data_IF_369584724546
#
_entry.id   IF_369584724546
#
_cell.length_a   1.000
_cell.length_b   1.000
_cell.length_c   1.000
_cell.angle_alpha   90.00
_cell.angle_beta   90.00
_cell.angle_gamma   90.00
#
_symmetry.space_group_name_H-M   'P 1'
#
loop_
_entity.id
_entity.type
_entity.pdbx_description
1 polymer ?
#
# COMPACT_ATOMS: atom_id res chain seq x y z
N UNK A 1 39.81 -5.90 8.71
CA UNK A 1 39.19 -5.50 7.45
C UNK A 1 37.60 -5.03 7.68
N UNK A 2 37.52 -3.82 7.44
CA UNK A 2 36.32 -3.15 7.11
C UNK A 2 35.97 -3.71 5.40
N UNK A 3 35.20 -4.09 5.69
CA UNK A 3 34.35 -4.80 4.59
C UNK A 3 33.29 -3.70 4.05
N UNK A 4 33.59 -3.16 3.03
CA UNK A 4 33.19 -2.10 2.61
C UNK A 4 31.55 -2.51 2.27
N UNK A 5 30.68 -2.03 2.74
CA UNK A 5 29.27 -2.77 2.28
C UNK A 5 28.90 -2.34 0.77
N UNK A 6 28.64 -3.38 -0.19
CA UNK A 6 28.41 -3.48 -1.20
C UNK A 6 27.72 -2.00 -1.90
N UNK A 7 28.08 -1.49 -2.34
CA UNK A 7 27.24 -0.34 -2.86
C UNK A 7 26.29 -0.51 -4.43
N UNK A 8 25.17 -0.39 -3.73
CA UNK A 8 23.61 -0.65 -4.32
C UNK A 8 23.21 0.62 -5.24
N UNK A 9 23.42 0.56 -6.65
CA UNK A 9 22.97 1.17 -7.76
C UNK A 9 21.70 1.14 -8.07
N UNK A 10 21.01 2.95 -8.57
CA UNK A 10 19.99 2.76 -9.07
C UNK A 10 19.45 1.48 -9.94
N UNK A 11 20.53 1.02 -11.05
CA UNK A 11 20.02 0.03 -12.39
C UNK A 11 19.92 -1.14 -10.97
N UNK A 12 20.10 -1.42 -10.23
CA UNK A 12 20.01 -2.51 -9.13
C UNK A 12 18.60 -2.33 -8.70
N UNK A 13 18.49 -0.96 -7.90
CA UNK A 13 16.90 -1.02 -7.60
C UNK A 13 15.80 -0.98 -8.83
N UNK A 14 16.29 -0.92 -9.75
CA UNK A 14 14.96 -0.50 -10.80
C UNK A 14 14.85 -2.51 -11.42
N UNK A 15 16.26 -3.55 -11.65
CA UNK A 15 15.97 -4.48 -11.84
C UNK A 15 15.43 -5.11 -10.43
N UNK A 16 15.55 -5.14 -9.14
CA UNK A 16 14.65 -5.57 -8.47
C UNK A 16 13.08 -4.87 -8.48
N UNK A 17 12.70 -3.43 -9.01
CA UNK A 17 11.63 -3.24 -8.96
C UNK A 17 10.65 -4.17 -10.01
N UNK A 18 11.27 -4.48 -11.11
CA UNK A 18 11.21 -5.36 -12.26
C UNK A 18 10.60 -6.51 -11.89
N UNK A 19 11.67 -7.00 -11.24
CA UNK A 19 11.76 -8.48 -10.42
C UNK A 19 9.78 -9.03 -9.25
N UNK A 20 9.83 -7.91 -8.66
CA UNK A 20 8.97 -7.94 -7.73
C UNK A 20 7.56 -7.32 -8.57
N UNK A 21 7.57 -6.58 -9.57
CA UNK A 21 6.42 -6.61 -10.48
C UNK A 21 6.26 -7.69 -11.60
N UNK A 22 7.06 -8.61 -11.44
CA UNK A 22 6.52 -9.81 -12.41
C UNK A 22 7.64 -9.52 -14.09
N UNK A 23 7.73 -8.63 -14.13
CA UNK A 23 8.38 -8.17 -15.46
C UNK A 23 9.38 -9.05 -15.59
N UNK A 24 10.55 -9.64 -14.86
CA UNK A 24 11.45 -10.42 -14.72
C UNK A 24 11.34 -11.59 -13.68
N UNK A 25 11.62 -12.86 -13.56
CA UNK A 25 11.15 -13.80 -13.24
C UNK A 25 12.47 -13.38 -11.92
N UNK A 26 12.41 -14.71 -11.07
CA UNK A 26 13.95 -14.73 -10.31
C UNK A 26 15.25 -15.11 -10.79
N UNK A 27 15.11 -15.68 -12.15
CA UNK A 27 16.31 -16.56 -12.83
C UNK A 27 17.14 -14.99 -13.42
N UNK A 28 16.12 -14.55 -14.26
CA UNK A 28 16.82 -13.68 -15.18
C UNK A 28 16.74 -12.03 -13.57
N UNK A 29 16.41 -12.26 -13.11
CA UNK A 29 16.32 -11.02 -12.31
C UNK A 29 18.21 -11.11 -11.76
N UNK A 30 18.49 -12.41 -11.35
CA UNK A 30 19.90 -12.98 -10.36
C UNK A 30 20.82 -12.27 -12.28
N UNK A 31 20.62 -12.99 -13.22
CA UNK A 31 21.38 -13.37 -14.30
C UNK A 31 21.68 -11.32 -14.51
N UNK A 32 20.37 -10.71 -14.27
CA UNK A 32 20.47 -9.00 -14.38
C UNK A 32 21.20 -8.41 -13.22
N UNK A 33 21.21 -8.69 -12.18
CA UNK A 33 21.64 -8.12 -11.29
C UNK A 33 23.23 -8.94 -11.28
N UNK A 34 23.64 -10.21 -11.61
CA UNK A 34 24.97 -10.57 -11.81
C UNK A 34 25.91 -9.58 -12.89
N UNK A 35 25.02 -9.38 -14.03
CA UNK A 35 26.04 -8.44 -15.26
C UNK A 35 26.03 -6.96 -14.24
N UNK A 36 25.13 -6.66 -13.62
CA UNK A 36 25.64 -5.14 -12.76
C UNK A 36 26.50 -5.20 -11.40
N UNK A 37 26.36 -6.33 -11.10
CA UNK A 37 27.33 -6.51 -9.73
C UNK A 37 28.70 -6.44 -10.12
N UNK A 38 29.16 -7.48 -11.21
CA UNK A 38 29.91 -7.68 -11.95
C UNK A 38 30.53 -9.52 -11.54
N UNK A 39 29.72 -9.92 -10.36
CA UNK A 39 29.87 -11.11 -10.35
C UNK A 39 28.34 -11.80 -9.43
N UNK A 40 28.31 -13.19 -9.79
CA UNK A 40 27.60 -13.81 -8.98
C UNK A 40 27.58 -13.76 -7.53
N UNK A 41 28.51 -13.97 -7.21
CA UNK A 41 28.97 -13.47 -5.49
C UNK A 41 28.36 -12.38 -5.17
N UNK A 42 28.97 -11.45 -5.80
CA UNK A 42 28.69 -9.91 -5.41
C UNK A 42 26.75 -10.17 -5.91
N UNK A 43 26.59 -10.28 -6.47
CA UNK A 43 24.67 -10.36 -6.90
C UNK A 43 24.29 -11.01 -5.52
N UNK A 44 24.89 -12.34 -5.30
CA UNK A 44 24.05 -12.94 -3.80
C UNK A 44 24.12 -11.93 -2.77
N UNK A 45 25.45 -11.17 -2.58
CA UNK A 45 25.71 -10.35 -1.55
C UNK A 45 24.63 -8.94 -1.70
N UNK A 46 24.31 -8.63 -2.39
CA UNK A 46 23.13 -7.50 -3.05
C UNK A 46 21.94 -7.68 -3.06
N UNK A 47 21.36 -8.63 -3.64
CA UNK A 47 20.38 -9.15 -3.78
C UNK A 47 19.30 -8.94 -2.51
N UNK A 48 19.80 -9.43 -1.05
CA UNK A 48 19.00 -9.61 0.25
C UNK A 48 19.00 -8.16 0.74
N UNK A 49 20.20 -7.39 0.41
CA UNK A 49 19.98 -5.48 0.56
C UNK A 49 18.77 -5.01 0.11
N UNK A 50 18.52 -5.43 -1.67
CA UNK A 50 17.18 -4.98 -1.81
C UNK A 50 15.85 -5.47 -1.69
N UNK A 51 16.21 -6.51 -0.89
CA UNK A 51 14.52 -6.74 -0.69
C UNK A 51 14.31 -5.99 0.83
N UNK A 52 12.68 -6.48 1.28
CA UNK A 52 12.01 -5.77 2.25
C UNK A 52 12.89 -6.99 3.43
N UNK A 53 13.07 -5.77 4.47
CA UNK A 53 13.53 -6.87 5.78
C UNK A 53 12.30 -6.65 6.98
N UNK A 54 11.56 -7.64 6.85
CA UNK A 54 10.37 -7.83 8.42
C UNK A 54 10.42 -7.73 9.31
N UNK A 55 12.24 -8.42 9.88
CA UNK A 55 12.51 -7.87 11.24
C UNK A 55 12.60 -6.48 11.75
N UNK A 56 12.88 -5.54 10.55
CA UNK A 56 12.82 -4.16 10.72
C UNK A 56 11.44 -3.58 10.80
N UNK A 57 10.23 -4.22 10.80
CA UNK A 57 8.70 -3.80 10.29
C UNK A 57 7.96 -3.37 11.11
N UNK A 58 8.97 -3.27 12.59
CA UNK A 58 7.58 -2.53 13.59
C UNK A 58 8.00 -0.67 14.52
N UNK A 59 7.84 0.30 13.66
CA UNK A 59 7.73 1.10 14.38
C UNK A 59 6.98 1.84 15.91
N UNK A 60 5.57 0.69 15.52
CA UNK A 60 4.93 0.66 16.31
C UNK A 60 4.59 -0.57 17.00
N UNK A 61 5.00 -0.72 18.45
CA UNK A 61 4.81 -2.10 18.58
C UNK A 61 3.51 -3.17 18.57
N UNK A 62 3.23 -4.45 18.18
CA UNK A 62 2.25 -4.95 18.52
C UNK A 62 1.64 -5.04 19.77
N UNK A 63 2.28 -4.51 21.13
CA UNK A 63 1.93 -4.53 22.14
C UNK A 63 1.68 -3.39 22.82
N UNK A 64 1.66 -2.27 22.30
CA UNK A 64 1.42 -0.96 22.71
C UNK A 64 0.26 -0.41 23.20
N UNK A 65 0.43 -0.10 24.37
CA UNK A 65 -0.72 -0.12 25.33
C UNK A 65 -1.73 1.51 25.09
N UNK A 66 -1.30 1.83 24.00
CA UNK A 66 -2.56 2.96 24.03
C UNK A 66 -3.62 2.13 22.36
N UNK A 67 -3.11 1.21 22.09
CA UNK A 67 -4.48 0.52 20.70
C UNK A 67 -4.41 -0.76 21.77
N UNK A 68 -5.90 -1.17 21.12
CA UNK A 68 -6.08 -2.73 20.70
C UNK A 68 -6.21 -2.50 19.60
N UNK A 69 -5.65 -4.16 19.17
CA UNK A 69 -5.20 -4.91 18.28
C UNK A 69 -5.65 -6.40 17.83
N UNK A 70 -6.25 -6.67 17.04
CA UNK A 70 -7.28 -8.15 16.36
C UNK A 70 -6.73 -8.54 15.25
N UNK A 71 -6.98 -9.70 14.99
CA UNK A 71 -7.23 -10.45 13.93
C UNK A 71 -8.86 -10.39 13.91
N UNK A 72 -9.21 -9.89 12.83
CA UNK A 72 -10.85 -10.31 12.61
C UNK A 72 -11.28 -10.77 11.09
N UNK A 73 -12.43 -11.60 11.25
CA UNK A 73 -12.98 -12.27 10.15
C UNK A 73 -14.33 -11.89 9.80
N UNK A 74 -14.84 -11.44 8.75
CA UNK A 74 -15.82 -10.71 8.25
C UNK A 74 -16.29 -11.04 6.61
N UNK A 75 -17.98 -11.04 6.63
CA UNK A 75 -18.18 -11.23 5.18
C UNK A 75 -17.80 -9.97 4.06
N UNK A 76 -16.73 -11.31 3.12
CA UNK A 76 -16.62 -9.96 2.07
C UNK A 76 -17.61 -10.19 0.83
N UNK A 77 -17.36 -10.04 -0.13
CA UNK A 77 -18.82 -9.80 -1.36
C UNK A 77 -18.62 -11.30 -1.78
N UNK A 78 -19.80 -11.59 -2.03
CA UNK A 78 -20.29 -12.72 -2.91
C UNK A 78 -20.13 -13.90 -2.24
N UNK A 79 -20.21 -14.01 -1.06
CA UNK A 79 -19.92 -15.25 -0.20
C UNK A 79 -18.73 -15.49 0.40
N UNK A 80 -17.78 -14.72 -0.01
CA UNK A 80 -16.08 -14.75 0.05
C UNK A 80 -16.53 -14.52 2.35
N UNK A 81 -15.09 -15.04 2.40
CA UNK A 81 -14.91 -14.52 3.74
C UNK A 81 -13.78 -13.99 3.79
N UNK A 82 -13.35 -12.87 4.43
CA UNK A 82 -12.30 -12.18 4.29
C UNK A 82 -11.72 -11.54 5.74
N UNK A 83 -10.58 -11.94 5.66
CA UNK A 83 -9.39 -11.75 6.78
C UNK A 83 -8.81 -10.21 6.70
N UNK A 84 -8.81 -9.68 8.13
CA UNK A 84 -8.10 -8.58 8.56
C UNK A 84 -7.24 -8.24 10.27
N UNK A 85 -6.68 -7.12 9.82
CA UNK A 85 -5.86 -6.45 11.13
C UNK A 85 -6.41 -5.60 11.67
N UNK A 86 -7.69 -5.66 12.71
CA UNK A 86 -8.45 -4.32 13.05
C UNK A 86 -7.63 -3.55 14.34
N UNK A 87 -7.42 -2.50 14.55
CA UNK A 87 -6.91 -1.75 15.11
C UNK A 87 -7.64 -0.48 15.34
N UNK A 88 -7.46 -0.01 16.85
CA UNK A 88 -8.52 0.89 17.64
C UNK A 88 -7.11 1.60 18.81
N UNK A 89 -7.67 2.79 18.84
CA UNK A 89 -7.15 4.10 19.75
C UNK A 89 -7.98 3.15 21.05
N UNK A 90 -7.37 3.22 22.20
CA UNK A 90 -7.87 2.28 23.39
C UNK A 90 -8.64 3.44 23.94
N UNK A 91 -8.31 4.89 24.22
CA UNK A 91 -9.21 5.48 25.14
C UNK A 91 -9.91 6.81 24.25
N UNK A 92 -10.57 6.54 22.87
CA UNK A 92 -11.46 7.02 21.86
C UNK A 92 -12.71 7.65 23.22
N UNK A 93 -12.75 8.95 22.80
CA UNK A 93 -14.29 9.30 23.28
C UNK A 93 -15.57 9.77 22.47
N UNK A 94 -15.01 9.35 21.04
CA UNK A 94 -16.20 9.92 20.31
C UNK A 94 -15.84 8.95 19.13
N UNK A 95 -16.54 8.78 18.71
CA UNK A 95 -16.28 7.46 17.24
C UNK A 95 -15.69 8.36 16.63
N UNK A 96 -14.70 7.29 15.85
CA UNK A 96 -13.49 7.94 15.18
C UNK A 96 -13.97 7.65 13.80
N UNK A 97 -12.97 8.08 12.38
CA UNK A 97 -13.14 7.99 11.10
C UNK A 97 -12.49 6.11 11.01
N UNK A 98 -13.10 5.57 10.15
CA UNK A 98 -12.44 4.49 9.78
C UNK A 98 -11.12 4.79 8.46
N UNK A 99 -10.12 3.75 8.13
CA UNK A 99 -9.38 4.09 7.40
C UNK A 99 -8.98 2.37 6.70
N UNK A 100 -9.22 2.09 5.82
CA UNK A 100 -8.99 0.82 5.35
C UNK A 100 -7.28 0.94 4.48
N UNK A 101 -6.44 0.22 5.16
CA UNK A 101 -5.16 0.15 4.97
C UNK A 101 -4.45 -1.32 3.90
N UNK A 102 -4.32 -0.90 3.05
CA UNK A 102 -4.29 -1.63 1.91
C UNK A 102 -2.51 -2.06 1.62
N UNK A 103 -2.48 -3.27 1.70
CA UNK A 103 -0.86 -3.63 1.49
C UNK A 103 -0.47 -3.57 -0.40
N UNK A 104 1.13 -4.23 0.12
CA UNK A 104 1.51 -3.73 -1.13
C UNK A 104 1.22 -5.43 -2.06
N UNK A 105 2.21 -6.19 -2.69
CA UNK A 105 1.54 -7.30 -3.30
C UNK A 105 2.44 -8.16 -2.99
N UNK A 106 2.64 -8.08 -1.49
CA UNK A 106 2.92 -8.93 -0.80
C UNK A 106 2.17 -9.64 0.37
N UNK A 107 1.16 -8.75 0.58
CA UNK A 107 -0.44 -9.48 1.35
C UNK A 107 0.00 -8.58 2.30
N UNK A 108 -0.90 -9.05 3.06
CA UNK A 108 -0.77 -8.23 5.02
C UNK A 108 0.43 -8.90 5.92
N UNK A 109 1.15 -8.66 5.86
CA UNK A 109 2.46 -8.90 5.96
C UNK A 109 2.67 -7.76 7.78
N UNK A 110 4.04 -8.18 8.15
CA UNK A 110 4.00 -7.56 9.70
C UNK A 110 4.46 -5.87 9.07
N UNK A 111 5.16 -5.18 8.18
CA UNK A 111 4.57 -3.99 8.03
C UNK A 111 3.56 -3.44 7.71
N UNK A 112 2.69 -3.97 7.22
CA UNK A 112 1.13 -3.22 6.48
C UNK A 112 0.66 -3.80 8.28
N UNK A 113 0.92 -4.38 8.74
CA UNK A 113 0.36 -4.47 9.96
C UNK A 113 0.30 -2.87 11.10
N UNK A 114 2.02 -2.68 10.95
CA UNK A 114 2.42 -1.95 11.68
C UNK A 114 2.17 -0.21 11.13
N UNK A 115 1.90 -0.17 10.00
CA UNK A 115 1.36 0.68 9.04
C UNK A 115 0.02 0.94 10.05
N UNK A 116 -1.06 -0.24 10.13
CA UNK A 116 -2.26 0.03 10.40
C UNK A 116 -2.42 0.37 12.04
N UNK A 117 -1.28 0.03 13.12
CA UNK A 117 -0.76 0.67 14.16
C UNK A 117 -0.70 2.34 13.98
N UNK A 118 -0.13 2.26 13.31
CA UNK A 118 0.34 4.32 13.33
C UNK A 118 -0.74 4.80 12.87
N UNK A 119 -1.41 4.31 11.99
CA UNK A 119 -2.94 4.96 11.50
C UNK A 119 -3.83 5.01 12.61
N UNK A 120 -3.86 3.83 13.37
CA UNK A 120 -4.85 4.29 15.09
C UNK A 120 -4.02 5.37 15.94
N UNK A 121 -2.56 5.15 16.01
CA UNK A 121 -2.18 6.43 16.31
C UNK A 121 -2.36 7.85 16.38
N UNK A 122 -2.41 7.81 15.28
CA UNK A 122 -3.61 9.34 14.53
C UNK A 122 -4.34 9.40 14.73
N UNK A 123 -5.14 8.71 15.77
CA UNK A 123 -6.74 9.02 15.91
C UNK A 123 -8.07 8.44 15.05
N UNK A 124 -7.43 7.03 14.06
CA UNK A 124 -8.97 6.47 13.52
C UNK A 124 -8.73 5.22 13.87
N UNK A 125 -9.62 4.29 13.49
CA UNK A 125 -10.37 3.22 13.47
C UNK A 125 -9.40 2.41 12.62
N UNK A 126 -8.64 1.54 12.08
CA UNK A 126 -7.82 1.51 10.99
C UNK A 126 -8.13 -0.43 11.02
N UNK A 127 -8.45 -0.89 9.73
CA UNK A 127 -8.62 -1.94 9.31
C UNK A 127 -7.35 -2.45 8.02
N UNK A 128 -6.86 -3.46 8.24
CA UNK A 128 -5.91 -4.13 6.98
C UNK A 128 -6.24 -5.31 6.86
N UNK A 129 -6.87 -5.36 5.50
CA UNK A 129 -7.75 -6.66 5.01
C UNK A 129 -6.56 -7.22 4.54
N UNK A 130 -6.78 -8.81 4.81
CA UNK A 130 -6.05 -9.70 3.43
C UNK A 130 -6.97 -9.78 2.53
N UNK A 131 -6.73 -9.23 1.25
CA UNK A 131 -7.20 -9.23 -0.20
C UNK A 131 -6.61 -10.70 -1.08
N UNK A 132 -5.67 -11.63 0.04
CA UNK A 132 -5.28 -13.02 -0.61
C UNK A 132 -6.45 -13.73 -0.05
N UNK A 133 -7.46 -13.24 1.00
CA UNK A 133 -8.65 -14.06 1.68
C UNK A 133 -9.12 -15.35 1.03
N UNK A 134 -9.15 -14.64 -0.15
CA UNK A 134 -10.12 -15.83 -1.21
C UNK A 134 -9.65 -16.43 -1.28
N UNK A 135 -8.02 -16.30 -1.60
CA UNK A 135 -6.88 -17.90 -1.87
C UNK A 135 -6.64 -18.40 -0.65
N UNK A 136 -6.79 -18.32 0.84
CA UNK A 136 -6.79 -18.75 1.89
C UNK A 136 -5.85 -18.23 2.48
N UNK A 137 -5.62 -16.73 2.43
CA UNK A 137 -4.55 -15.82 2.64
C UNK A 137 -2.90 -15.42 2.57
N UNK A 138 -2.73 -14.21 2.94
CA UNK A 138 -1.37 -14.29 2.63
C UNK A 138 -0.59 -15.36 2.80
N UNK A 139 0.35 -16.03 1.70
CA UNK A 139 1.23 -17.00 2.54
C UNK A 139 2.75 -16.18 2.27
N UNK A 140 3.48 -17.32 3.36
CA UNK A 140 5.12 -16.87 4.11
C UNK A 140 5.62 -16.43 3.11
N UNK A 141 5.61 -17.03 1.42
CA UNK A 141 6.53 -16.66 0.75
C UNK A 141 6.58 -15.51 -0.16
N UNK A 142 6.91 -14.78 -0.02
CA UNK A 142 6.50 -13.38 -1.15
C UNK A 142 6.46 -13.60 -2.42
N UNK A 143 7.24 -14.13 -2.90
CA UNK A 143 7.28 -14.81 -4.58
C UNK A 143 5.44 -15.11 -4.35
N UNK A 144 5.24 -16.49 -3.58
CA UNK A 144 4.16 -17.17 -4.09
C UNK A 144 2.83 -16.15 -4.01
N UNK A 145 3.42 -15.42 -2.63
CA UNK A 145 2.18 -14.05 -2.72
C UNK A 145 1.86 -12.74 -4.03
N UNK A 146 2.99 -12.69 -4.69
CA UNK A 146 3.27 -11.61 -5.71
C UNK A 146 2.52 -12.51 -6.75
N UNK A 147 2.79 -13.51 -6.94
CA UNK A 147 1.95 -14.54 -8.59
C UNK A 147 0.78 -14.76 -7.84
N UNK A 148 -0.06 -14.82 -6.70
CA UNK A 148 -1.15 -15.19 -6.14
C UNK A 148 -2.08 -13.83 -7.01
N UNK A 149 -1.54 -12.11 -6.11
CA UNK A 149 -1.90 -11.31 -6.98
C UNK A 149 -1.98 -10.97 -8.35
N UNK A 150 -0.95 -11.60 -9.24
CA UNK A 150 -1.10 -11.53 -10.48
C UNK A 150 -2.39 -11.86 -11.61
N UNK A 151 -3.17 -13.15 -10.55
CA UNK A 151 -3.93 -13.65 -11.05
C UNK A 151 -5.36 -13.45 -10.52
N UNK A 152 -5.48 -12.28 -9.13
CA UNK A 152 -6.55 -12.00 -8.46
C UNK A 152 -7.84 -11.25 -9.52
N UNK A 153 -8.98 -11.64 -9.44
CA UNK A 153 -9.96 -10.85 -10.58
C UNK A 153 -10.21 -9.10 -9.66
N UNK A 154 -9.66 -8.25 -10.18
CA UNK A 154 -9.41 -7.16 -9.95
C UNK A 154 -10.72 -6.34 -9.50
N UNK A 155 -12.09 -6.85 -10.44
CA UNK A 155 -13.57 -6.57 -10.16
C UNK A 155 -14.17 -6.73 -8.75
N UNK A 156 -13.78 -8.01 -8.74
CA UNK A 156 -14.08 -8.90 -7.43
C UNK A 156 -13.10 -8.87 -6.21
N UNK A 157 -12.03 -8.32 -6.18
CA UNK A 157 -10.99 -7.71 -5.21
C UNK A 157 -11.54 -6.64 -4.78
N UNK A 158 -12.11 -5.53 -5.91
CA UNK A 158 -12.47 -4.34 -5.13
C UNK A 158 -14.06 -4.18 -4.62
N UNK A 159 -14.99 -5.61 -4.93
CA UNK A 159 -15.89 -5.23 -4.15
C UNK A 159 -15.54 -6.16 -2.76
N UNK A 160 -14.55 -6.71 -2.92
CA UNK A 160 -13.99 -7.24 -1.60
C UNK A 160 -13.73 -5.88 -0.35
N UNK A 161 -12.81 -5.07 -1.43
CA UNK A 161 -12.73 -3.58 -0.53
C UNK A 161 -13.78 -2.66 -0.03
N UNK A 162 -14.94 -2.78 -0.73
CA UNK A 162 -16.18 -2.24 -0.88
C UNK A 162 -16.72 -2.85 0.59
N UNK A 163 -16.51 -4.36 0.69
CA UNK A 163 -17.45 -4.93 1.69
C UNK A 163 -16.42 -4.87 3.06
N UNK A 164 -15.20 -4.23 2.82
CA UNK A 164 -14.76 -4.28 4.19
C UNK A 164 -14.62 -2.72 4.42
N UNK A 165 -14.86 -1.97 3.63
CA UNK A 165 -15.19 -0.46 3.72
C UNK A 165 -16.54 -0.44 4.70
N UNK A 166 -17.40 -1.31 4.04
CA UNK A 166 -18.88 -1.75 4.43
C UNK A 166 -18.54 -2.24 6.08
N UNK A 167 -17.66 -3.52 6.24
CA UNK A 167 -17.93 -4.08 7.61
C UNK A 167 -17.14 -3.08 8.89
N UNK A 168 -15.71 -1.85 8.34
CA UNK A 168 -15.67 -0.89 9.02
C UNK A 168 -16.30 0.10 9.67
N UNK A 169 -17.00 0.67 8.56
CA UNK A 169 -18.29 1.47 9.02
C UNK A 169 -19.20 1.29 9.69
N UNK A 170 -19.65 -0.30 9.47
CA UNK A 170 -20.72 -0.51 10.95
C UNK A 170 -19.85 -0.82 12.33
N UNK A 171 -19.08 -0.30 12.32
CA UNK A 171 -18.30 -1.08 13.44
C UNK A 171 -18.67 0.06 14.80
N UNK A 172 -19.10 -0.58 15.88
CA UNK A 172 -19.25 0.47 17.22
C UNK A 172 -17.76 1.20 16.95
N UNK A 173 -18.11 2.63 17.15
CA UNK A 173 -16.85 3.44 17.75
C UNK A 173 -16.39 3.98 16.50
N UNK A 174 -16.74 3.50 15.53
CA UNK A 174 -16.59 4.58 14.27
C UNK A 174 -18.11 5.12 13.96
N UNK A 175 -17.66 6.86 13.18
CA UNK A 175 -18.57 7.46 12.68
C UNK A 175 -19.47 7.69 11.64
N UNK A 176 -19.17 6.36 11.09
CA UNK A 176 -19.69 5.61 9.75
C UNK A 176 -18.89 6.32 8.63
N UNK A 177 -17.84 7.28 8.58
CA UNK A 177 -16.95 7.60 7.73
C UNK A 177 -15.70 7.03 7.39
N UNK A 178 -15.22 6.32 5.89
CA UNK A 178 -14.10 5.61 5.83
C UNK A 178 -13.45 5.92 4.68
N UNK A 179 -12.14 5.97 4.93
CA UNK A 179 -11.34 6.14 3.94
C UNK A 179 -10.18 5.04 3.57
N UNK A 180 -9.51 4.86 2.40
CA UNK A 180 -8.67 4.19 2.09
C UNK A 180 -7.27 4.40 1.65
N UNK A 181 -6.32 4.08 1.96
CA UNK A 181 -4.62 4.39 2.03
C UNK A 181 -4.21 3.17 1.91
N UNK A 182 -3.61 3.45 -0.02
CA UNK A 182 -2.50 2.08 -0.22
C UNK A 182 -1.45 2.43 -0.42
N UNK A 183 -0.70 1.27 -0.32
CA UNK A 183 0.62 1.06 -0.97
C UNK A 183 1.23 0.45 -2.33
N UNK A 184 1.56 0.82 -3.35
CA UNK A 184 1.82 0.18 -4.81
C UNK A 184 0.74 -0.58 -5.00
N UNK A 185 0.18 -2.08 -5.15
CA UNK A 185 -0.47 -2.55 -5.74
C UNK A 185 -1.91 -2.28 -4.82
N UNK A 186 -1.39 -2.05 -3.29
CA UNK A 186 -2.55 -1.35 -2.55
C UNK A 186 -3.20 0.07 -3.01
N UNK A 187 -2.19 0.71 -3.75
CA UNK A 187 -2.35 1.88 -4.32
C UNK A 187 -3.45 2.10 -5.44
N UNK A 188 -3.32 1.14 -6.05
CA UNK A 188 -3.61 0.97 -7.15
C UNK A 188 -5.16 0.26 -7.06
N UNK A 189 -4.82 -0.62 -5.73
CA UNK A 189 -6.69 -0.83 -5.15
C UNK A 189 -7.32 0.30 -5.01
N UNK A 190 -6.57 1.37 -4.23
CA UNK A 190 -7.32 2.47 -3.77
C UNK A 190 -8.01 3.39 -4.71
N UNK A 191 -7.14 3.36 -6.19
CA UNK A 191 -8.09 4.05 -7.30
C UNK A 191 -8.94 3.13 -7.76
N UNK A 192 -9.06 1.65 -7.84
CA UNK A 192 -10.02 0.94 -7.95
C UNK A 192 -11.42 1.08 -7.06
N UNK A 193 -11.29 0.96 -5.95
CA UNK A 193 -11.92 1.17 -4.93
C UNK A 193 -12.91 2.65 -5.25
N UNK A 194 -12.03 3.85 -5.48
CA UNK A 194 -12.79 5.24 -5.75
C UNK A 194 -13.64 4.85 -7.03
N UNK A 195 -13.16 4.10 -7.95
CA UNK A 195 -14.07 4.22 -9.33
C UNK A 195 -15.32 3.29 -9.38
N UNK A 196 -15.48 2.33 -8.09
CA UNK A 196 -16.81 1.15 -7.64
C UNK A 196 -17.48 1.33 -6.64
N UNK A 197 -16.74 2.72 -5.58
CA UNK A 197 -17.39 2.64 -4.60
C UNK A 197 -17.70 4.09 -4.60
N UNK A 198 -19.24 4.25 -4.13
CA UNK A 198 -20.00 5.29 -3.99
C UNK A 198 -19.43 6.06 -2.57
N UNK A 199 -20.25 4.79 -1.91
CA UNK A 199 -20.02 5.62 -0.39
C UNK A 199 -18.04 5.55 0.11
N UNK A 200 -17.12 5.57 -0.29
CA UNK A 200 -15.30 6.22 0.13
C UNK A 200 -15.46 7.56 0.63
N UNK A 201 -15.22 7.79 1.72
CA UNK A 201 -15.16 9.25 2.06
C UNK A 201 -14.13 9.71 1.81
N UNK A 202 -12.95 8.81 1.12
CA UNK A 202 -11.39 10.12 1.04
C UNK A 202 -10.55 8.10 0.45
N UNK A 203 -9.73 8.82 -0.67
CA UNK A 203 -8.41 8.07 -0.70
C UNK A 203 -7.40 8.28 -0.72
N UNK A 204 -6.20 7.42 -0.90
CA UNK A 204 -4.86 8.05 -0.89
C UNK A 204 -4.21 6.84 -1.54
N UNK A 205 -3.55 7.12 -2.39
CA UNK A 205 -3.11 6.10 -3.12
C UNK A 205 -1.41 6.90 -3.05
N UNK A 206 -0.27 5.39 -2.69
CA UNK A 206 1.12 5.79 -2.81
C UNK A 206 1.60 5.05 -3.96
N UNK A 207 1.87 5.42 -4.55
CA UNK A 207 2.53 4.99 -6.21
C UNK A 207 1.76 4.09 -6.65
N UNK A 208 0.48 3.81 -6.48
CA UNK A 208 -0.37 3.49 -7.27
C UNK A 208 -0.64 3.46 -8.93
N UNK A 209 -0.87 2.37 -9.50
CA UNK A 209 -1.13 2.00 -11.10
C UNK A 209 -2.78 3.15 -11.24
N UNK A 210 -2.88 3.56 -11.91
CA UNK A 210 -3.95 4.34 -12.30
C UNK A 210 -5.65 3.74 -12.22
N UNK A 211 -6.56 4.21 -12.11
CA UNK A 211 -7.33 2.90 -12.74
C UNK A 211 -7.64 3.15 -14.42
N UNK A 212 -8.78 2.55 -14.97
CA UNK A 212 -9.30 2.70 -16.44
C UNK A 212 -9.43 3.71 -16.45
N UNK A 213 -9.37 4.80 -16.94
CA UNK A 213 -9.92 6.09 -17.53
C UNK A 213 -11.29 6.45 -17.63
N UNK A 214 -11.49 5.57 -18.24
CA UNK A 214 -13.06 5.64 -18.67
C UNK A 214 -14.15 5.61 -17.45
N UNK A 215 -13.33 4.85 -15.95
CA UNK A 215 -14.39 4.89 -14.89
C UNK A 215 -14.24 6.04 -14.02
N UNK A 216 -12.94 7.14 -14.40
CA UNK A 216 -13.09 8.50 -13.57
C UNK A 216 -14.49 9.19 -13.16
N UNK A 217 -15.21 9.35 -14.52
CA UNK A 217 -16.30 9.81 -13.94
C UNK A 217 -17.26 8.76 -12.88
N UNK A 218 -16.91 8.10 -12.25
CA UNK A 218 -17.71 7.24 -11.32
C UNK A 218 -16.83 7.95 -9.91
N UNK A 219 -16.07 8.48 -10.01
CA UNK A 219 -15.18 8.92 -8.15
C UNK A 219 -15.97 9.78 -7.77
N UNK A 220 -16.67 9.42 -6.89
CA UNK A 220 -17.27 10.76 -5.92
C UNK A 220 -15.98 10.69 -4.85
N UNK A 221 -15.02 10.27 -4.32
CA UNK A 221 -14.07 10.58 -2.85
C UNK A 221 -13.40 11.31 -3.20
N UNK A 222 -12.97 12.29 -2.89
CA UNK A 222 -11.58 12.96 -2.99
C UNK A 222 -10.77 12.32 -2.93
N UNK A 223 -9.17 12.52 -3.14
CA UNK A 223 -8.31 11.82 -3.97
C UNK A 223 -6.83 12.14 -3.12
N UNK A 224 -5.97 12.04 -2.95
CA UNK A 224 -4.74 12.12 -2.79
C UNK A 224 -3.62 11.18 -3.25
N UNK A 225 -2.95 11.77 -4.20
CA UNK A 225 -1.42 10.64 -5.07
C UNK A 225 -0.56 11.25 -4.77
N UNK A 226 0.49 10.33 -4.49
CA UNK A 226 1.65 10.38 -3.72
C UNK A 226 2.47 9.45 -4.99
N UNK A 227 3.13 10.04 -5.94
CA UNK A 227 4.25 9.05 -6.51
C UNK A 227 5.65 9.36 -6.82
N UNK A 228 6.34 8.70 -6.80
CA UNK A 228 7.99 8.70 -6.43
C UNK A 228 8.60 8.82 -8.39
N UNK A 229 9.33 9.98 -8.02
CA UNK A 229 9.57 10.52 -8.90
C UNK A 229 10.53 10.06 -9.93
N UNK A 230 11.11 8.72 -9.81
CA UNK A 230 12.08 7.68 -9.92
C UNK A 230 11.15 6.94 -10.72
N UNK A 231 10.06 6.52 -10.41
CA UNK A 231 8.85 5.60 -10.63
C UNK A 231 8.20 5.26 -12.17
N UNK A 232 8.94 5.55 -13.41
CA UNK A 232 9.03 5.67 -14.68
C UNK A 232 7.53 5.01 -15.28
N UNK A 233 7.19 3.53 -14.27
CA UNK A 233 6.16 2.74 -14.91
C UNK A 233 4.56 3.39 -14.53
N UNK A 234 4.90 3.49 -13.31
CA UNK A 234 3.33 4.32 -12.80
C UNK A 234 3.05 5.76 -13.32
N UNK A 235 4.85 6.65 -13.21
CA UNK A 235 4.19 7.77 -13.77
C UNK A 235 4.08 8.18 -15.15
N UNK A 236 3.91 7.16 -15.60
CA UNK A 236 3.55 6.86 -17.30
C UNK A 236 2.02 7.32 -17.45
N UNK A 237 1.36 7.05 -16.25
CA UNK A 237 -0.24 7.62 -16.33
C UNK A 237 -0.46 8.27 -15.79
N UNK A 238 0.24 9.32 -14.98
CA UNK A 238 0.44 10.53 -14.20
C UNK A 238 -0.93 11.53 -15.28
N UNK A 239 -0.63 12.10 -16.04
CA UNK A 239 -0.91 12.89 -16.93
C UNK A 239 -2.56 12.57 -17.59
N UNK A 240 -2.33 11.15 -17.98
CA UNK A 240 -3.74 10.96 -18.77
C UNK A 240 -4.66 10.82 -17.11
N UNK A 241 -4.17 10.46 -15.82
CA UNK A 241 -5.00 10.75 -14.80
C UNK A 241 -5.63 12.00 -14.60
N UNK A 242 -4.74 12.67 -14.85
CA UNK A 242 -4.75 13.96 -13.69
C UNK A 242 -5.96 14.83 -14.98
N UNK A 243 -5.81 14.51 -16.06
CA UNK A 243 -6.89 15.06 -16.96
C UNK A 243 -7.98 14.55 -17.05
N UNK A 244 -7.74 12.99 -16.93
CA UNK A 244 -9.72 12.70 -16.41
C UNK A 244 -10.31 13.24 -15.11
N UNK A 245 -9.72 13.20 -14.14
CA UNK A 245 -9.61 13.90 -12.76
C UNK A 245 -10.23 15.33 -13.05
N UNK A 246 -9.65 16.21 -13.70
CA UNK A 246 -10.35 17.80 -13.97
C UNK A 246 -11.26 17.70 -14.93
N UNK A 247 -11.09 16.88 -15.94
CA UNK A 247 -12.31 16.97 -16.34
C UNK A 247 -13.85 16.15 -16.45
N UNK A 248 -13.62 15.71 -15.37
CA UNK A 248 -15.04 15.58 -14.94
C UNK A 248 -15.04 15.86 -13.57
N UNK A 249 -14.39 17.03 -12.85
CA UNK A 249 -14.77 18.03 -11.73
C UNK A 249 -14.28 16.78 -10.38
N UNK A 250 -13.36 16.31 -10.22
CA UNK A 250 -13.02 15.65 -9.15
C UNK A 250 -12.28 16.20 -8.45
N UNK A 251 -12.29 15.80 -7.51
CA UNK A 251 -11.46 16.45 -6.19
C UNK A 251 -10.31 15.68 -5.20
N UNK A 252 -8.91 16.27 -6.18
CA UNK A 252 -7.93 15.69 -5.77
C UNK A 252 -6.79 16.78 -5.55
N UNK A 253 -5.83 15.98 -5.15
CA UNK A 253 -4.09 16.57 -5.36
C UNK A 253 -3.00 15.90 -5.97
N UNK A 254 -2.26 15.95 -6.20
CA UNK A 254 -0.66 14.96 -6.90
C UNK A 254 0.50 15.54 -6.44
N UNK A 255 0.95 14.42 -5.77
CA UNK A 255 2.16 15.19 -5.15
C UNK A 255 3.35 14.24 -5.64
N UNK A 256 4.54 14.79 -6.29
CA UNK A 256 5.72 13.71 -7.03
C UNK A 256 6.22 14.17 -6.32
N UNK A 257 7.27 13.11 -5.43
CA UNK A 257 8.72 13.29 -4.80
C UNK A 257 10.02 12.92 -5.53
N UNK A 258 10.37 14.24 -6.05
CA UNK A 258 11.64 13.78 -7.01
C UNK A 258 13.25 12.78 -6.26
N UNK A 259 13.63 12.26 -7.10
CA UNK A 259 14.61 11.32 -7.16
C UNK A 259 14.38 10.34 -5.86
N UNK A 260 13.23 9.52 -5.60
CA UNK A 260 12.83 8.76 -4.85
C UNK A 260 12.55 7.63 -5.48
N UNK A 261 12.48 6.67 -4.86
CA UNK A 261 12.06 5.05 -5.73
C UNK A 261 10.59 4.67 -5.43
N UNK A 262 10.15 4.20 -6.10
CA UNK A 262 8.84 2.74 -6.09
C UNK A 262 8.80 3.02 -4.46
N UNK A 263 7.83 2.17 -3.98
CA UNK A 263 8.15 2.14 -2.15
C UNK A 263 8.72 3.03 -1.43
N UNK A 264 8.91 4.21 -1.34
CA UNK A 264 9.58 5.18 -0.50
C UNK A 264 9.25 4.74 0.89
N UNK A 265 7.87 4.92 0.97
CA UNK A 265 7.10 4.61 2.09
C UNK A 265 7.74 3.69 3.00
N UNK A 266 7.89 2.46 2.52
CA UNK A 266 8.51 1.00 3.15
C UNK A 266 10.03 1.10 3.84
N UNK A 267 9.82 1.51 5.28
CA UNK A 267 11.01 1.59 5.89
C UNK A 267 11.70 0.49 6.33
N UNK A 268 10.56 -0.98 5.78
CA UNK A 268 11.51 -2.46 5.91
C UNK A 268 12.63 -2.62 4.62
N UNK A 269 12.34 -1.41 3.31
CA UNK A 269 13.02 -1.87 2.06
C UNK A 269 14.26 -0.67 2.05
N UNK A 270 15.52 -1.15 2.82
CA UNK A 270 16.59 -0.18 2.88
C UNK A 270 17.04 1.06 1.93
N UNK A 271 17.01 0.03 0.54
CA UNK A 271 17.47 0.29 -0.40
C UNK A 271 16.44 1.54 -1.40
N UNK A 272 14.95 1.47 -1.06
CA UNK A 272 14.21 2.49 -1.75
C UNK A 272 13.23 3.37 -0.54
N UNK A 273 13.95 3.17 0.43
CA UNK A 273 13.14 3.74 1.83
C UNK A 273 13.58 5.15 1.92
N UNK A 274 12.46 6.61 1.58
CA UNK A 274 13.27 7.61 2.05
C UNK A 274 12.80 8.28 3.21
N UNK A 275 13.43 8.40 4.21
CA UNK A 275 12.78 8.73 5.44
C UNK A 275 11.39 10.58 5.33
N UNK A 276 12.63 11.27 4.54
CA UNK A 276 12.58 12.88 4.03
C UNK A 276 10.68 12.76 3.49
N UNK A 277 10.48 12.06 2.70
CA UNK A 277 9.53 11.84 1.56
C UNK A 277 8.00 10.85 1.89
N UNK A 278 8.79 9.78 3.04
CA UNK A 278 8.00 9.47 3.73
C UNK A 278 7.64 10.12 4.66
N UNK A 279 7.77 10.96 5.79
CA UNK A 279 7.29 11.52 6.34
C UNK A 279 6.51 12.51 6.23
N UNK A 280 7.24 13.38 5.29
CA UNK A 280 6.05 14.22 4.14
C UNK A 280 4.70 13.80 3.98
N UNK A 281 4.76 12.54 3.00
CA UNK A 281 3.42 12.14 2.52
C UNK A 281 2.39 11.61 3.75
N UNK A 282 3.54 11.06 4.35
CA UNK A 282 2.55 10.55 5.94
C UNK A 282 1.98 11.64 6.40
N UNK A 283 2.87 12.96 7.29
CA UNK A 283 1.45 13.86 7.17
C UNK A 283 0.55 14.82 6.33
N UNK A 284 1.09 14.62 5.12
CA UNK A 284 -0.04 15.05 3.91
C UNK A 284 -1.34 14.21 4.22
N UNK A 285 -1.12 13.06 4.58
CA UNK A 285 -2.10 11.76 4.36
C UNK A 285 -2.99 11.60 5.55
N UNK A 286 -2.09 12.15 6.65
CA UNK A 286 -3.12 12.19 7.83
C UNK A 286 -3.98 13.56 8.10
N UNK A 287 -3.59 14.71 7.59
CA UNK A 287 -4.00 15.55 7.57
C UNK A 287 -5.68 15.78 6.70
N UNK A 288 -5.27 15.03 5.13
CA UNK A 288 -6.03 14.72 4.76
C UNK A 288 -7.29 13.87 5.44
N UNK A 289 -7.54 12.97 5.50
CA UNK A 289 -8.38 12.39 6.22
C UNK A 289 -8.84 12.92 7.19
N UNK A 290 -8.03 13.60 8.24
CA UNK A 290 -8.33 14.33 9.49
C UNK A 290 -9.60 15.02 8.87
N UNK A 291 -9.46 16.04 7.71
CA UNK A 291 -10.52 16.81 7.09
C UNK A 291 -11.43 16.02 6.86
N UNK A 292 -11.58 15.06 6.22
CA UNK A 292 -12.62 14.51 5.29
C UNK A 292 -13.23 13.34 5.89
N UNK A 293 -12.35 13.10 7.08
CA UNK A 293 -13.59 11.40 8.03
C UNK A 293 -13.74 11.90 9.20
N UNK A 294 -13.65 13.41 9.99
CA UNK A 294 -14.58 14.19 10.91
C UNK A 294 -15.49 13.85 11.15
#
# INVERSE_FOLDING_TARGET
>A
MDTEKPKITQAMINAYDEYTHLTLDRRAFMEKLTGLAGSGAAAAAIAPLLAANGAKAEIVSAGDNRLTAEDVTYPGANGTEMKGYLVRPKNASXPLGGVIVIHENRGLNAHIRDVARRMALEGFVALAPDFLSPEGGTPSDEDQARQMFSSLDMDATAANGEASRAYLAGLDGVNGKVGAVGFCWGGGMVNRMATASPELNAGVAYYGQQPPIAEVPAIRAPLMLHYAGLDERINAGIDAYRKALEENGKTFEIFVYEGVNHAFNNDTSAARYDKTAADLAWSRTVEFFKKNLA
#
